data_IF_381274260167
#
_entry.id   IF_381274260167
#
_cell.length_a   1.000
_cell.length_b   1.000
_cell.length_c   1.000
_cell.angle_alpha   90.00
_cell.angle_beta   90.00
_cell.angle_gamma   90.00
#
_symmetry.space_group_name_H-M   'P 1'
#
loop_
_entity.id
_entity.type
_entity.pdbx_description
1 polymer ?
#
# COMPACT_ATOMS: atom_id res chain seq x y z
N UNK A 1 9.77 -5.96 61.85
CA UNK A 1 8.47 -5.45 61.77
C UNK A 1 8.33 -4.34 60.49
N UNK A 2 8.13 -4.72 59.88
CA UNK A 2 7.85 -3.41 58.23
C UNK A 2 6.73 -2.45 58.44
N UNK A 3 6.92 -1.20 58.50
CA UNK A 3 5.43 -0.82 58.90
C UNK A 3 4.69 -0.28 57.87
N UNK A 4 3.08 -0.76 58.20
CA UNK A 4 2.27 -0.82 57.35
C UNK A 4 1.96 0.59 56.10
N UNK A 5 2.62 1.57 56.70
CA UNK A 5 2.97 2.97 55.75
C UNK A 5 3.61 2.41 54.55
N UNK A 6 5.20 2.13 54.82
CA UNK A 6 5.86 2.09 53.90
C UNK A 6 5.56 0.43 52.57
N UNK A 7 4.48 0.24 53.20
CA UNK A 7 4.45 -1.14 51.89
C UNK A 7 2.39 -0.34 51.40
N UNK A 8 2.34 0.55 51.51
CA UNK A 8 1.40 1.41 50.77
C UNK A 8 2.38 2.53 50.14
N UNK A 9 3.32 2.82 50.55
CA UNK A 9 4.15 3.54 49.77
C UNK A 9 4.94 2.73 48.54
N UNK A 10 5.61 1.63 48.79
CA UNK A 10 6.16 0.41 47.68
C UNK A 10 5.06 0.19 46.87
N UNK A 11 3.94 0.19 47.41
CA UNK A 11 2.31 -0.26 46.25
C UNK A 11 2.30 0.82 45.37
N UNK A 12 2.30 2.30 45.39
CA UNK A 12 2.07 3.27 44.80
C UNK A 12 2.93 3.65 44.01
N UNK A 13 4.29 3.54 44.55
CA UNK A 13 5.63 3.26 43.62
C UNK A 13 5.32 2.54 42.41
N UNK A 14 4.95 1.58 42.70
CA UNK A 14 5.19 0.10 41.44
C UNK A 14 3.91 0.39 40.66
N UNK A 15 2.93 0.96 41.14
CA UNK A 15 1.54 1.22 40.16
C UNK A 15 1.88 2.50 39.14
N UNK A 16 2.45 3.46 39.73
CA UNK A 16 3.28 4.65 38.92
C UNK A 16 4.03 3.93 37.80
N UNK A 17 5.11 3.62 38.33
CA UNK A 17 6.25 3.17 37.46
C UNK A 17 5.62 1.96 36.12
N UNK A 18 4.52 0.99 36.40
CA UNK A 18 3.63 0.18 35.51
C UNK A 18 3.18 0.73 34.72
N UNK A 19 2.06 1.90 34.93
CA UNK A 19 1.20 2.88 34.33
C UNK A 19 2.47 4.02 32.97
N UNK A 20 3.50 4.28 33.06
CA UNK A 20 4.38 4.77 32.21
C UNK A 20 5.04 3.70 31.58
N UNK A 21 5.68 2.69 32.11
CA UNK A 21 5.92 1.17 31.34
C UNK A 21 4.78 1.15 29.72
N UNK A 22 3.96 0.79 30.46
CA UNK A 22 2.67 0.68 29.56
C UNK A 22 2.29 1.67 28.74
N UNK A 23 2.73 2.40 29.08
CA UNK A 23 2.11 4.12 28.06
C UNK A 23 3.80 3.89 26.90
N UNK A 24 4.19 3.79 27.12
CA UNK A 24 5.81 3.75 26.43
C UNK A 24 5.88 2.33 25.43
N UNK A 25 5.23 1.22 25.99
CA UNK A 25 4.89 -0.20 25.19
C UNK A 25 3.71 0.17 24.36
N UNK A 26 2.70 0.95 24.41
CA UNK A 26 1.73 1.57 23.76
C UNK A 26 1.88 2.11 22.61
N UNK A 27 3.37 3.29 22.92
CA UNK A 27 3.70 4.04 21.28
C UNK A 27 4.38 3.36 20.58
N UNK A 28 5.75 2.46 20.91
CA UNK A 28 6.06 1.90 20.34
C UNK A 28 5.70 1.07 19.36
N UNK A 29 4.42 0.35 20.09
CA UNK A 29 3.80 -0.53 19.25
C UNK A 29 2.73 0.02 18.21
N UNK A 30 2.29 1.19 18.45
CA UNK A 30 1.50 2.19 17.24
C UNK A 30 2.38 2.31 16.59
N UNK A 31 3.62 2.78 16.32
CA UNK A 31 4.77 3.36 15.62
C UNK A 31 5.16 2.13 14.92
N UNK A 32 5.12 0.51 15.31
CA UNK A 32 5.52 -0.14 14.69
C UNK A 32 4.42 -0.85 13.49
N UNK A 33 2.95 -0.70 13.82
CA UNK A 33 1.88 -0.88 13.22
C UNK A 33 2.00 0.63 12.01
N UNK A 34 2.25 1.79 12.45
CA UNK A 34 1.94 2.43 11.98
C UNK A 34 3.17 2.56 10.25
N UNK A 35 4.25 2.00 10.80
CA UNK A 35 5.60 2.13 9.92
C UNK A 35 5.16 0.85 8.87
N UNK A 36 4.15 -0.07 9.36
CA UNK A 36 3.77 -0.98 8.74
C UNK A 36 3.16 -0.90 7.32
N UNK A 37 2.34 0.01 7.73
CA UNK A 37 1.01 0.54 7.23
C UNK A 37 1.26 1.63 6.04
N UNK A 38 2.55 2.50 6.60
CA UNK A 38 2.53 3.34 5.43
C UNK A 38 3.80 2.59 3.97
N UNK A 39 4.53 1.54 4.36
CA UNK A 39 4.79 1.02 3.69
C UNK A 39 3.91 0.39 2.64
N UNK A 40 3.06 -0.18 2.45
CA UNK A 40 2.09 -0.70 1.63
C UNK A 40 1.44 0.98 0.62
N UNK A 41 0.70 1.79 1.41
CA UNK A 41 0.35 2.77 1.16
C UNK A 41 1.34 3.33 -0.27
N UNK A 42 2.89 4.09 0.57
CA UNK A 42 3.59 4.30 -0.66
C UNK A 42 3.89 3.54 -1.75
N UNK A 43 4.03 2.18 -1.84
CA UNK A 43 3.86 1.69 -3.20
C UNK A 43 2.35 1.55 -3.89
N UNK A 44 1.20 1.66 -3.24
CA UNK A 44 0.09 1.78 -3.79
C UNK A 44 0.07 3.19 -4.58
N UNK A 45 0.67 4.03 -3.92
CA UNK A 45 0.89 5.52 -4.33
C UNK A 45 1.52 5.45 -5.38
N UNK A 46 2.98 4.78 -5.80
CA UNK A 46 3.69 4.62 -6.66
C UNK A 46 2.96 3.95 -7.90
N UNK A 47 2.49 2.60 -7.75
CA UNK A 47 1.66 1.85 -8.27
C UNK A 47 0.69 2.68 -8.93
N UNK A 48 -0.28 3.29 -8.38
CA UNK A 48 -1.19 4.37 -9.02
C UNK A 48 -0.57 5.49 -9.80
N UNK A 49 0.87 5.77 -10.09
CA UNK A 49 1.23 6.80 -10.73
C UNK A 49 1.56 6.10 -11.89
N UNK A 50 2.08 4.92 -11.89
CA UNK A 50 2.96 3.77 -13.17
C UNK A 50 1.21 3.21 -13.56
N UNK A 51 0.62 3.22 -12.69
CA UNK A 51 -0.98 3.16 -13.77
C UNK A 51 -1.59 3.98 -14.47
N UNK A 52 -1.78 5.40 -14.87
CA UNK A 52 -1.81 6.15 -14.77
C UNK A 52 -0.86 6.63 -16.32
N UNK A 53 0.27 6.79 -16.15
CA UNK A 53 1.57 6.12 -17.18
C UNK A 53 0.98 5.29 -17.96
N UNK A 54 0.59 3.78 -17.64
CA UNK A 54 0.33 2.96 -18.60
C UNK A 54 -1.27 3.02 -18.91
N UNK A 55 -2.23 3.62 -18.73
CA UNK A 55 -3.47 3.78 -19.37
C UNK A 55 -3.02 5.05 -20.70
N UNK A 56 -2.90 6.11 -20.05
CA UNK A 56 -1.96 6.85 -20.57
C UNK A 56 -1.38 6.19 -22.54
N UNK A 57 -0.21 5.22 -22.14
CA UNK A 57 0.41 4.85 -23.04
C UNK A 57 -0.58 3.87 -23.85
N UNK A 58 -1.66 3.13 -23.13
CA UNK A 58 -2.99 2.63 -24.21
C UNK A 58 -3.04 3.72 -25.20
N UNK A 59 -3.84 4.76 -24.16
CA UNK A 59 -4.90 5.52 -24.96
C UNK A 59 -3.91 5.97 -25.98
N UNK A 60 -2.56 6.28 -25.67
CA UNK A 60 -1.91 6.53 -27.18
C UNK A 60 -1.67 5.65 -28.16
N UNK A 61 -1.45 4.31 -27.87
CA UNK A 61 -1.46 3.12 -28.32
C UNK A 61 -2.92 2.82 -29.22
N UNK A 62 -3.78 2.80 -28.40
CA UNK A 62 -5.62 2.92 -29.32
C UNK A 62 -5.15 3.71 -30.64
N UNK A 63 -4.62 5.31 -30.41
CA UNK A 63 -5.07 6.37 -31.81
C UNK A 63 -4.25 5.66 -32.62
N UNK A 64 -2.61 5.36 -32.71
CA UNK A 64 -1.69 5.31 -33.41
C UNK A 64 -2.34 3.75 -34.19
N UNK A 65 -2.75 2.55 -33.31
CA UNK A 65 -3.02 1.53 -33.71
C UNK A 65 -4.17 1.19 -34.67
N UNK A 66 -5.04 2.18 -34.23
CA UNK A 66 -6.37 2.36 -35.05
C UNK A 66 -6.11 2.30 -36.79
N UNK A 67 -4.93 3.19 -37.39
CA UNK A 67 -4.44 2.85 -38.54
C UNK A 67 -3.74 1.79 -38.88
N UNK A 68 -3.34 0.68 -37.95
CA UNK A 68 -2.91 -0.48 -38.54
C UNK A 68 -3.64 -1.77 -38.39
N UNK A 69 -5.23 -1.31 -38.15
CA UNK A 69 -6.32 -2.55 -38.21
C UNK A 69 -5.98 -3.44 -37.02
N UNK A 70 -5.01 -2.87 -35.82
CA UNK A 70 -5.13 -3.33 -34.57
C UNK A 70 -5.94 -2.67 -33.74
N UNK A 71 -7.34 -2.79 -34.13
CA UNK A 71 -7.94 -2.85 -32.97
C UNK A 71 -7.60 -4.13 -32.11
N UNK A 72 -6.74 -3.39 -30.94
CA UNK A 72 -6.62 -4.18 -29.59
C UNK A 72 -7.75 -3.74 -29.28
N UNK A 73 -8.88 -4.35 -29.31
CA UNK A 73 -9.88 -3.90 -28.59
C UNK A 73 -9.75 -3.53 -27.19
N UNK A 74 -9.93 -2.04 -26.92
CA UNK A 74 -9.92 -1.47 -26.17
C UNK A 74 -11.34 -1.51 -25.22
N UNK A 75 -11.68 -2.66 -25.13
CA UNK A 75 -13.19 -3.14 -24.40
C UNK A 75 -12.93 -2.91 -23.20
N UNK A 76 -13.89 -2.75 -22.07
CA UNK A 76 -13.81 -2.11 -21.04
C UNK A 76 -13.29 -3.24 -19.86
N UNK A 77 -13.57 -4.32 -20.70
CA UNK A 77 -12.88 -5.60 -19.74
C UNK A 77 -11.10 -5.12 -19.67
N UNK A 78 -10.83 -5.09 -21.44
CA UNK A 78 -8.91 -4.73 -21.35
C UNK A 78 -8.51 -2.98 -20.73
N UNK A 79 -9.55 -2.52 -20.53
CA UNK A 79 -9.30 -1.18 -19.97
C UNK A 79 -8.97 -1.36 -18.28
N UNK A 80 -9.94 -1.98 -17.70
CA UNK A 80 -9.85 -2.52 -16.04
C UNK A 80 -8.78 -3.13 -15.89
N UNK A 81 -8.71 -4.28 -16.49
CA UNK A 81 -7.10 -4.92 -16.50
C UNK A 81 -5.85 -4.29 -16.31
N UNK A 82 -5.65 -2.99 -17.63
CA UNK A 82 -4.17 -2.02 -17.47
C UNK A 82 -4.52 -1.17 -16.52
N UNK A 83 -5.72 -0.67 -16.48
CA UNK A 83 -6.15 0.46 -15.42
C UNK A 83 -5.63 -0.27 -14.06
N UNK A 84 -5.47 -1.54 -13.56
CA UNK A 84 -5.62 -2.50 -12.45
C UNK A 84 -3.79 -2.59 -12.06
N UNK A 85 -3.25 -2.93 -13.54
CA UNK A 85 -1.49 -3.55 -13.60
C UNK A 85 -0.94 -2.51 -13.78
N UNK A 86 -1.19 -1.38 -14.55
CA UNK A 86 -0.43 -0.44 -14.85
C UNK A 86 0.20 -0.63 -16.28
N UNK A 87 1.60 -0.24 -16.32
CA UNK A 87 2.74 -1.08 -17.25
C UNK A 87 3.12 -2.01 -17.72
N UNK A 88 3.05 -3.02 -16.35
CA UNK A 88 3.13 -4.55 -17.00
C UNK A 88 1.65 -5.29 -17.45
N UNK A 89 0.65 -4.35 -17.27
CA UNK A 89 -0.48 -4.82 -17.92
C UNK A 89 -0.70 -4.35 -19.36
N UNK A 90 0.37 -3.34 -19.43
CA UNK A 90 -0.15 -3.02 -21.26
C UNK A 90 0.85 -3.91 -22.02
N UNK A 91 2.24 -4.18 -21.38
CA UNK A 91 3.15 -5.21 -21.66
C UNK A 91 2.70 -6.58 -21.97
N UNK A 92 1.23 -7.14 -21.03
CA UNK A 92 1.29 -8.65 -21.41
C UNK A 92 -0.22 -8.54 -21.98
N UNK A 93 -0.83 -6.92 -22.36
CA UNK A 93 -1.87 -7.26 -23.63
C UNK A 93 -0.88 -7.38 -25.20
N UNK A 94 0.32 -6.45 -25.01
CA UNK A 94 1.00 -6.53 -26.21
C UNK A 94 1.65 -7.25 -26.59
N UNK A 95 1.97 -8.49 -25.68
CA UNK A 95 2.40 -9.82 -26.06
C UNK A 95 1.34 -10.93 -26.14
N UNK A 96 0.52 -11.17 -25.54
CA UNK A 96 -0.58 -11.84 -25.88
C UNK A 96 -1.28 -11.32 -27.79
N UNK A 97 -1.09 -10.26 -27.81
CA UNK A 97 -1.63 -9.99 -29.28
C UNK A 97 -0.71 -10.21 -30.30
N UNK A 98 1.05 -10.55 -29.62
CA UNK A 98 2.12 -10.51 -30.72
C UNK A 98 1.74 -12.31 -31.22
N UNK A 99 1.33 -13.16 -29.88
CA UNK A 99 1.68 -14.21 -30.26
C UNK A 99 -0.12 -15.15 -30.45
N UNK A 100 -1.04 -14.29 -30.88
CA UNK A 100 -2.13 -14.53 -31.45
C UNK A 100 -1.44 -14.61 -33.27
#
# INVERSE_FOLDING_TARGET
MFNHNNKIKVRWLNLETNTIITFFACIIILFIVGRIFIVPLKKILKLAINSILGGVLIYIINIVGATFGFHIGLNIGTSIFVGLLGVPGAVFLIILKLMI
#
